data_IF_067800674447
#
_entry.id   IF_067800674447
#
_cell.length_a   1.000
_cell.length_b   1.000
_cell.length_c   1.000
_cell.angle_alpha   90.00
_cell.angle_beta   90.00
_cell.angle_gamma   90.00
#
_symmetry.space_group_name_H-M   'P 1'
#
loop_
_entity.id
_entity.type
_entity.pdbx_description
1 polymer ?
#
# COMPACT_ATOMS: atom_id res chain seq x y z
N UNK A 1 40.57 -0.41 9.05
CA UNK A 1 39.07 -0.77 8.09
C UNK A 1 39.72 -0.06 6.42
N UNK A 2 40.08 -0.04 5.69
CA UNK A 2 40.08 0.63 4.40
C UNK A 2 38.93 1.02 3.76
N UNK A 3 38.51 2.28 3.66
CA UNK A 3 37.43 3.04 3.46
C UNK A 3 37.20 2.97 1.97
N UNK A 4 36.12 2.35 1.60
CA UNK A 4 36.62 1.84 -0.53
C UNK A 4 36.23 3.27 -0.85
N UNK A 5 36.65 3.18 -1.73
CA UNK A 5 36.73 4.51 -3.13
C UNK A 5 36.29 3.62 -4.30
N UNK A 6 35.93 4.96 -5.33
CA UNK A 6 35.19 4.87 -6.60
C UNK A 6 36.50 4.59 -7.35
N UNK A 7 36.04 4.22 -8.71
CA UNK A 7 37.65 3.82 -9.08
C UNK A 7 38.37 5.29 -9.76
N UNK A 8 38.09 6.52 -9.04
CA UNK A 8 38.72 7.89 -9.40
C UNK A 8 39.27 8.28 -8.07
N UNK A 9 39.51 7.50 -6.88
CA UNK A 9 39.38 7.51 -5.52
C UNK A 9 38.79 8.16 -4.51
N UNK A 10 37.56 8.55 -5.13
CA UNK A 10 36.87 9.01 -4.58
C UNK A 10 35.85 8.34 -3.22
N UNK A 11 35.90 9.00 -1.79
CA UNK A 11 35.47 7.81 -1.16
C UNK A 11 33.64 7.88 -1.25
N UNK A 12 33.54 6.73 -1.47
CA UNK A 12 32.31 6.20 -1.13
C UNK A 12 31.28 6.69 -0.46
N UNK A 13 29.87 7.17 -0.42
CA UNK A 13 29.01 7.71 0.47
C UNK A 13 28.55 6.92 1.45
N UNK A 14 28.67 7.14 2.96
CA UNK A 14 28.04 6.08 3.94
C UNK A 14 26.72 6.16 3.56
N UNK A 15 26.09 4.28 4.26
CA UNK A 15 24.73 4.20 4.26
C UNK A 15 23.99 4.93 5.52
N UNK A 16 22.69 5.35 4.81
CA UNK A 16 21.90 6.07 6.23
C UNK A 16 21.25 4.93 6.79
N UNK A 17 21.11 4.98 7.96
CA UNK A 17 20.50 4.03 9.17
C UNK A 17 18.70 3.83 8.54
N UNK A 18 18.22 5.15 8.09
CA UNK A 18 16.95 4.80 7.67
C UNK A 18 16.43 6.17 6.82
N UNK A 19 15.56 6.47 6.06
CA UNK A 19 15.15 7.36 4.92
C UNK A 19 14.66 8.17 5.80
N UNK A 20 14.84 9.53 5.45
CA UNK A 20 14.20 11.32 5.70
C UNK A 20 13.33 11.32 5.07
N UNK A 21 12.06 11.27 4.79
CA UNK A 21 11.42 12.04 3.70
C UNK A 21 11.05 13.02 3.96
N UNK A 22 11.76 14.10 2.63
CA UNK A 22 11.23 15.54 2.75
C UNK A 22 9.92 15.71 2.92
N UNK A 23 9.06 15.10 2.68
CA UNK A 23 7.60 15.48 1.93
C UNK A 23 7.03 15.63 3.01
N UNK A 24 5.59 16.34 3.08
CA UNK A 24 4.23 17.02 4.00
C UNK A 24 3.07 15.66 3.88
N UNK A 25 2.49 15.29 4.80
CA UNK A 25 1.37 14.47 4.18
C UNK A 25 0.21 14.99 4.76
N UNK A 26 -0.80 14.58 4.30
CA UNK A 26 -2.09 14.92 5.08
C UNK A 26 -2.69 14.41 6.66
N UNK A 27 -2.98 14.99 7.12
CA UNK A 27 -3.96 13.30 7.97
C UNK A 27 -4.88 13.06 7.49
N UNK A 28 -4.51 11.55 8.01
CA UNK A 28 -5.05 10.52 7.66
C UNK A 28 -4.52 8.86 7.86
N UNK A 29 -5.68 7.63 8.28
CA UNK A 29 -5.09 6.37 8.61
C UNK A 29 -5.03 5.45 7.03
N UNK A 30 -3.75 4.95 7.03
CA UNK A 30 -3.40 3.63 6.44
C UNK A 30 -3.32 2.45 6.91
N UNK A 31 -4.26 1.43 6.58
CA UNK A 31 -4.20 0.01 6.85
C UNK A 31 -3.27 -0.52 5.94
N UNK A 32 -1.95 -1.11 6.43
CA UNK A 32 -0.56 -1.66 5.30
C UNK A 32 -0.38 -2.40 6.93
N UNK A 33 -0.08 -3.97 5.98
CA UNK A 33 0.42 -5.25 6.77
C UNK A 33 0.24 -5.30 7.99
N UNK A 34 -1.24 -5.11 8.14
CA UNK A 34 -1.90 -5.57 9.55
C UNK A 34 -2.39 -4.55 10.69
N UNK A 35 -1.23 -3.38 10.12
CA UNK A 35 -1.41 -2.55 10.88
C UNK A 35 -2.53 -1.10 10.40
N UNK A 36 -2.98 -0.25 11.63
CA UNK A 36 -3.38 1.28 11.34
C UNK A 36 -2.09 2.30 11.21
N UNK A 37 -1.85 3.02 10.70
CA UNK A 37 -0.71 3.74 10.62
C UNK A 37 -1.34 5.17 10.02
N UNK A 38 -0.65 6.43 10.31
CA UNK A 38 -0.62 7.65 10.27
C UNK A 38 0.11 7.18 8.58
N UNK A 39 -0.56 8.07 7.51
CA UNK A 39 -0.02 8.64 6.26
C UNK A 39 1.39 8.66 6.47
N UNK A 40 1.77 9.55 7.21
CA UNK A 40 3.44 9.92 6.88
C UNK A 40 4.45 8.46 7.67
N UNK A 41 3.83 6.98 8.00
CA UNK A 41 4.29 5.73 8.08
C UNK A 41 4.01 4.96 7.34
N UNK A 42 3.15 4.98 6.45
CA UNK A 42 2.39 4.36 5.10
C UNK A 42 3.20 4.34 4.21
N UNK A 43 4.16 3.02 4.16
CA UNK A 43 5.49 2.69 3.38
C UNK A 43 5.65 1.41 2.87
N UNK A 44 5.95 1.65 1.40
CA UNK A 44 5.64 0.13 0.55
C UNK A 44 7.85 0.32 0.01
N UNK A 45 8.24 -1.14 -0.12
CA UNK A 45 9.52 -1.07 -0.37
C UNK A 45 9.26 -0.73 -2.09
N UNK A 46 10.57 0.00 -2.28
CA UNK A 46 10.82 0.09 -4.24
C UNK A 46 10.81 -0.91 -4.80
N UNK A 47 10.81 -2.44 -4.51
CA UNK A 47 10.67 -3.70 -5.23
C UNK A 47 9.04 -4.38 -4.85
N UNK A 48 8.85 -3.45 -4.76
CA UNK A 48 7.08 -3.81 -4.56
C UNK A 48 6.54 -3.71 -6.26
N UNK A 49 6.02 -4.88 -6.86
CA UNK A 49 5.42 -5.10 -8.21
C UNK A 49 4.59 -4.24 -8.66
N UNK A 50 3.65 -3.65 -7.62
CA UNK A 50 2.74 -2.64 -7.83
C UNK A 50 3.53 -1.17 -7.94
N UNK A 51 4.64 -0.91 -8.01
CA UNK A 51 5.18 0.13 -7.79
C UNK A 51 6.33 -0.32 -9.30
N UNK A 52 6.46 -1.34 -9.58
CA UNK A 52 8.01 -1.24 -10.29
C UNK A 52 7.30 -1.48 -11.81
N UNK A 53 5.92 -2.35 -11.81
CA UNK A 53 5.26 -2.89 -12.99
C UNK A 53 3.73 -2.18 -13.19
N UNK A 54 3.67 -1.72 -11.85
CA UNK A 54 1.92 -1.34 -12.15
C UNK A 54 0.81 -2.53 -12.30
N UNK A 55 1.67 -3.73 -11.72
CA UNK A 55 1.14 -4.55 -11.34
C UNK A 55 0.16 -5.10 -10.17
N UNK A 56 -1.49 -4.23 -10.30
CA UNK A 56 -2.02 -3.73 -8.88
C UNK A 56 -3.37 -3.59 -9.34
N UNK A 57 -4.31 -3.77 -8.65
CA UNK A 57 -5.77 -3.34 -8.75
C UNK A 57 -6.13 -2.49 -7.68
N UNK A 58 -6.86 -1.80 -7.43
CA UNK A 58 -8.22 -0.58 -6.95
C UNK A 58 -8.82 -0.20 -7.15
N UNK A 59 -9.38 0.60 -6.05
CA UNK A 59 -10.82 1.01 -6.30
C UNK A 59 -11.08 2.30 -5.19
N UNK A 60 -11.79 3.23 -5.31
CA UNK A 60 -11.69 4.37 -4.61
C UNK A 60 -13.39 5.05 -4.40
N UNK A 61 -13.21 4.81 -3.11
CA UNK A 61 -15.16 4.77 -2.73
C UNK A 61 -15.08 6.56 -2.00
N UNK A 62 -15.69 6.97 -2.20
CA UNK A 62 -16.14 8.48 -1.54
C UNK A 62 -17.48 8.18 0.04
N UNK A 63 -16.81 9.14 0.87
CA UNK A 63 -17.38 8.84 2.28
C UNK A 63 -17.80 10.34 1.87
N UNK A 64 -19.14 10.81 2.16
CA UNK A 64 -20.14 12.03 2.44
C UNK A 64 -20.98 12.39 4.08
N UNK A 65 -20.38 12.92 4.74
CA UNK A 65 -21.01 13.80 6.13
C UNK A 65 -20.87 12.23 6.75
N UNK A 66 -20.05 10.98 6.94
CA UNK A 66 -19.66 10.26 7.79
C UNK A 66 -20.12 8.89 7.36
N UNK A 67 -20.60 8.74 5.68
CA UNK A 67 -21.24 7.43 5.31
C UNK A 67 -20.73 7.45 3.82
N UNK A 68 -20.12 6.44 3.90
CA UNK A 68 -19.99 5.49 2.41
C UNK A 68 -20.72 6.48 1.28
N UNK A 69 -20.52 6.14 -0.02
CA UNK A 69 -21.46 6.00 -1.01
C UNK A 69 -21.51 4.96 -1.77
N UNK A 70 -22.30 4.13 -1.93
CA UNK A 70 -22.74 2.69 -2.66
C UNK A 70 -21.54 2.10 -2.34
N UNK A 71 -20.67 1.80 -0.92
CA UNK A 71 -19.49 1.09 -0.67
C UNK A 71 -19.43 -0.34 -1.45
N UNK A 72 -20.50 -0.98 -1.43
CA UNK A 72 -21.13 -2.58 -2.21
C UNK A 72 -20.90 -2.62 -3.64
N UNK A 73 -20.81 -1.71 -4.47
CA UNK A 73 -20.12 -1.50 -5.93
C UNK A 73 -18.56 -1.33 -5.72
N UNK A 74 -18.22 -0.65 -5.08
CA UNK A 74 -16.80 -0.49 -5.09
C UNK A 74 -16.41 -2.14 -4.76
N UNK A 75 -16.60 -2.68 -3.82
CA UNK A 75 -16.46 -3.94 -2.77
C UNK A 75 -16.08 -4.66 -3.97
N UNK A 76 -17.40 -5.26 -5.13
CA UNK A 76 -18.05 -5.87 -6.04
C UNK A 76 -17.14 -5.50 -6.82
N UNK A 77 -16.35 -4.48 -7.12
CA UNK A 77 -15.69 -4.34 -8.45
C UNK A 77 -13.92 -4.50 -7.77
N UNK A 78 -13.66 -4.14 -6.69
CA UNK A 78 -12.75 -4.66 -6.75
C UNK A 78 -12.00 -5.58 -5.97
N UNK A 79 -12.84 -6.51 -5.53
CA UNK A 79 -12.96 -8.25 -5.79
C UNK A 79 -12.68 -8.75 -6.79
N UNK A 80 -13.51 -8.47 -8.19
CA UNK A 80 -13.65 -8.91 -9.45
C UNK A 80 -12.33 -8.40 -10.21
N UNK A 81 -11.90 -7.26 -9.68
CA UNK A 81 -10.34 -7.06 -9.72
C UNK A 81 -9.13 -7.90 -9.76
N UNK A 82 -9.33 -8.83 -8.43
CA UNK A 82 -8.17 -9.73 -8.02
C UNK A 82 -8.16 -10.81 -8.58
N UNK A 83 -9.66 -11.20 -8.79
CA UNK A 83 -9.81 -12.30 -9.51
C UNK A 83 -9.65 -12.20 -11.04
N UNK A 84 -9.63 -11.09 -11.76
CA UNK A 84 -9.04 -10.96 -12.87
C UNK A 84 -7.30 -10.88 -12.99
N UNK A 85 -6.71 -10.34 -12.13
CA UNK A 85 -5.25 -9.93 -12.22
C UNK A 85 -4.96 -11.68 -11.21
N UNK A 86 -5.78 -12.50 -10.54
CA UNK A 86 -5.20 -13.48 -10.10
C UNK A 86 -4.38 -13.27 -9.05
N UNK A 87 -4.64 -12.57 -7.91
CA UNK A 87 -4.47 -11.90 -6.97
C UNK A 87 -5.24 -12.32 -5.59
N UNK A 88 -4.91 -12.67 -4.53
CA UNK A 88 -5.67 -13.06 -2.97
C UNK A 88 -5.05 -12.29 -2.28
N UNK A 89 -5.78 -11.80 -1.53
CA UNK A 89 -5.81 -10.93 0.27
C UNK A 89 -5.89 -11.69 1.30
N UNK A 90 -6.19 -11.69 2.34
CA UNK A 90 -6.17 -12.30 3.34
C UNK A 90 -7.48 -11.86 4.21
N UNK A 91 -8.46 -10.70 3.68
CA UNK A 91 -9.39 -10.54 4.11
C UNK A 91 -10.47 -11.19 3.00
N UNK A 92 -11.82 -11.12 3.52
CA UNK A 92 -12.87 -11.29 2.97
C UNK A 92 -13.84 -10.06 2.61
N UNK A 93 -14.78 -9.95 1.94
CA UNK A 93 -15.58 -9.03 1.71
C UNK A 93 -16.02 -7.78 3.13
N UNK A 94 -16.42 -9.18 4.06
CA UNK A 94 -17.30 -7.71 5.22
C UNK A 94 -15.58 -7.13 5.89
N UNK A 95 -14.43 -8.34 5.79
CA UNK A 95 -13.38 -7.65 6.43
C UNK A 95 -12.61 -6.47 6.21
N UNK A 96 -12.89 -6.56 4.56
CA UNK A 96 -12.27 -5.31 3.94
C UNK A 96 -13.16 -3.82 4.31
N UNK A 97 -14.66 -4.09 4.14
CA UNK A 97 -15.63 -2.96 4.43
C UNK A 97 -15.38 -2.89 5.85
N UNK A 98 -14.93 -3.42 7.08
CA UNK A 98 -14.73 -3.18 8.06
C UNK A 98 -13.05 -2.26 7.89
N UNK A 99 -12.49 -2.93 7.74
CA UNK A 99 -10.56 -1.54 7.38
C UNK A 99 -11.33 -0.58 7.20
N UNK A 100 -11.92 -0.46 5.73
CA UNK A 100 -12.42 1.02 5.59
C UNK A 100 -12.91 1.74 6.43
N UNK A 101 -14.27 1.27 6.75
CA UNK A 101 -14.51 1.91 8.10
C UNK A 101 -13.71 2.20 9.06
N UNK A 102 -12.84 1.66 9.92
CA UNK A 102 -11.59 1.63 10.62
C UNK A 102 -11.20 2.90 10.07
N UNK A 103 -10.05 2.99 9.13
CA UNK A 103 -9.24 3.97 8.10
C UNK A 103 -10.50 5.45 8.24
N UNK A 104 -12.02 5.75 7.72
CA UNK A 104 -12.24 6.72 7.98
C UNK A 104 -12.74 6.96 9.48
N UNK A 105 -12.87 5.75 10.35
CA UNK A 105 -13.19 6.54 12.04
C UNK A 105 -11.71 7.03 12.90
N UNK A 106 -10.41 6.50 12.04
CA UNK A 106 -9.61 6.83 12.97
C UNK A 106 -8.70 7.61 12.40
N UNK A 107 -9.04 8.37 11.34
CA UNK A 107 -8.65 9.71 10.73
C UNK A 107 -9.39 10.86 10.97
N UNK A 108 -10.88 10.63 12.13
CA UNK A 108 -11.66 11.79 12.03
C UNK A 108 -12.23 12.38 11.19
N UNK A 109 -12.17 11.77 9.59
CA UNK A 109 -12.54 12.52 8.15
C UNK A 109 -13.80 12.50 8.02
N UNK A 110 -14.72 13.28 7.60
CA UNK A 110 -16.52 13.58 7.46
C UNK A 110 -16.44 13.04 6.30
N UNK A 111 -15.44 13.54 5.69
CA UNK A 111 -15.61 13.65 3.80
C UNK A 111 -14.18 13.11 3.23
N UNK A 112 -14.32 12.08 2.90
CA UNK A 112 -12.91 11.23 2.30
C UNK A 112 -13.13 10.88 1.02
N UNK A 113 -12.14 10.65 0.24
CA UNK A 113 -11.65 9.47 -0.67
C UNK A 113 -11.20 8.36 0.36
N UNK A 114 -11.75 7.12 0.10
CA UNK A 114 -11.35 6.17 0.57
C UNK A 114 -10.66 4.89 -0.45
N UNK A 115 -9.60 4.57 -0.23
CA UNK A 115 -9.13 4.05 -1.72
C UNK A 115 -8.34 2.08 -0.72
N UNK A 116 -8.75 1.80 -1.61
CA UNK A 116 -8.26 0.17 -1.41
C UNK A 116 -7.85 -0.37 -2.60
N UNK A 117 -6.65 -1.01 -2.41
CA UNK A 117 -5.05 -1.59 -3.04
C UNK A 117 -4.75 -2.85 -3.05
N UNK A 118 -4.57 -3.30 -3.90
CA UNK A 118 -3.45 -4.69 -3.76
C UNK A 118 -2.95 -4.96 -4.71
N UNK A 119 -1.32 -4.66 -4.63
CA UNK A 119 -0.27 -4.91 -5.15
C UNK A 119 -0.14 -6.66 -5.54
N UNK A 120 0.73 -7.01 -6.79
CA UNK A 120 1.26 -8.28 -6.32
C UNK A 120 2.30 -8.83 -5.47
N UNK A 121 3.06 -7.05 -4.73
CA UNK A 121 3.94 -7.18 -3.56
C UNK A 121 5.07 -8.08 -4.16
N UNK A 122 5.61 -8.60 -4.06
CA UNK A 122 6.92 -9.25 -4.07
C UNK A 122 7.42 -10.15 -3.52
N UNK A 123 8.30 -10.94 -4.10
CA UNK A 123 9.01 -12.56 -4.35
C UNK A 123 10.04 -12.35 -3.25
N UNK A 124 9.62 -13.24 -1.96
CA UNK A 124 10.55 -13.66 -1.00
C UNK A 124 11.77 -13.96 -1.83
N UNK A 125 11.94 -14.80 -2.94
CA UNK A 125 13.02 -14.70 -3.14
C UNK A 125 13.90 -14.53 -4.60
N UNK A 126 12.99 -13.24 -4.58
CA UNK A 126 13.43 -12.22 -6.12
C UNK A 126 12.77 -13.22 -6.95
N UNK A 127 12.35 -13.95 -7.41
CA UNK A 127 11.85 -14.83 -8.18
C UNK A 127 10.95 -14.11 -9.18
N UNK A 128 10.82 -13.95 -10.73
CA UNK A 128 10.20 -13.26 -11.46
C UNK A 128 8.39 -13.98 -11.99
N UNK A 129 8.93 -15.11 -11.09
CA UNK A 129 7.72 -15.63 -11.34
C UNK A 129 6.18 -15.01 -10.26
N UNK A 130 5.27 -14.56 -11.33
CA UNK A 130 4.53 -13.77 -10.31
C UNK A 130 3.42 -14.32 -9.38
N UNK A 131 3.29 -16.06 -9.23
CA UNK A 131 2.91 -16.89 -8.63
C UNK A 131 3.81 -17.10 -6.92
N UNK A 132 5.03 -16.53 -7.22
CA UNK A 132 6.05 -16.55 -6.12
C UNK A 132 5.99 -15.34 -5.32
N UNK A 133 5.21 -14.25 -5.77
CA UNK A 133 4.81 -12.97 -4.90
C UNK A 133 4.00 -13.20 -4.11
N UNK A 134 3.84 -12.51 -2.86
CA UNK A 134 3.46 -12.31 -1.59
C UNK A 134 2.69 -11.32 -2.04
N UNK A 135 1.13 -11.29 -2.70
CA UNK A 135 0.37 -10.03 -2.67
C UNK A 135 -0.04 -9.21 -1.70
N UNK A 136 0.09 -8.00 -1.71
CA UNK A 136 -0.32 -7.18 -0.55
C UNK A 136 -1.07 -6.04 -0.78
N UNK A 137 -2.17 -6.07 0.14
CA UNK A 137 -3.60 -5.64 0.53
C UNK A 137 -2.95 -4.04 1.28
N UNK A 138 -3.57 -3.08 0.81
CA UNK A 138 -3.76 -1.93 1.45
C UNK A 138 -4.58 -1.29 1.61
N UNK A 139 -5.30 0.12 2.51
CA UNK A 139 -6.56 0.78 2.48
C UNK A 139 -5.98 2.18 2.65
N UNK A 140 -5.83 3.05 2.64
CA UNK A 140 -6.24 4.14 3.70
C UNK A 140 -7.01 5.47 2.92
#
# INVERSE_FOLDING_TARGET
MNKSTDPQGKPLPSLCAHHIDPHAYPDGVAFLDGQYLPMSQARISVLDWGFLHSDATYDTVHVWEGRFFRLDLHLDRFFGGLEKLRMTIAFDRDGVAEILHYCVALSGHRAAYVEMLCTRGASPTFSRDPRDAVNRFMAF
#
